data_IF_364969010974
#
_entry.id   IF_364969010974
#
_cell.length_a   1.000
_cell.length_b   1.000
_cell.length_c   1.000
_cell.angle_alpha   90.00
_cell.angle_beta   90.00
_cell.angle_gamma   90.00
#
_symmetry.space_group_name_H-M   'P 1'
#
loop_
_entity.id
_entity.type
_entity.pdbx_description
1 polymer ?
#
# COMPACT_ATOMS: atom_id res chain seq x y z
N UNK A 1 -8.20 -5.41 -1.86
CA UNK A 1 -7.44 -5.80 -2.10
C UNK A 1 -5.84 -5.19 -1.46
N UNK A 2 -5.05 -5.40 -0.37
CA UNK A 2 -4.32 -4.52 0.35
C UNK A 2 -3.42 -5.60 0.39
N UNK A 3 -2.15 -5.62 -0.16
CA UNK A 3 -1.03 -6.53 -0.01
C UNK A 3 -0.04 -5.71 0.86
N UNK A 4 0.36 -6.30 1.71
CA UNK A 4 1.12 -5.99 2.94
C UNK A 4 2.59 -6.82 3.02
N UNK A 5 4.04 -6.68 2.54
CA UNK A 5 4.88 -6.98 2.73
C UNK A 5 5.50 -6.18 4.25
N UNK A 6 6.57 -7.63 5.38
CA UNK A 6 6.86 -7.02 6.13
C UNK A 6 8.19 -7.56 5.73
N UNK A 7 9.73 -6.64 5.68
CA UNK A 7 10.51 -7.32 5.42
C UNK A 7 11.44 -6.89 6.82
N UNK A 8 11.92 -8.01 6.99
CA UNK A 8 12.98 -7.64 8.44
C UNK A 8 14.10 -8.47 8.59
N UNK A 9 15.16 -7.71 9.37
CA UNK A 9 16.59 -8.05 9.70
C UNK A 9 16.56 -8.85 10.70
N UNK A 10 15.49 -9.16 11.55
CA UNK A 10 15.44 -9.89 12.70
C UNK A 10 15.26 -11.63 11.95
N UNK A 11 16.32 -12.25 13.14
CA UNK A 11 16.36 -13.96 12.59
C UNK A 11 14.84 -14.34 12.47
N UNK A 12 14.23 -15.75 12.26
CA UNK A 12 13.17 -15.77 12.06
C UNK A 12 12.74 -16.56 13.28
N UNK A 13 13.80 -16.91 14.26
CA UNK A 13 13.51 -17.23 15.75
C UNK A 13 13.41 -16.27 16.49
N UNK A 14 13.06 -14.99 16.21
CA UNK A 14 12.48 -13.66 16.78
C UNK A 14 11.69 -13.30 16.64
N UNK A 15 10.78 -13.63 15.62
CA UNK A 15 9.81 -13.44 14.57
C UNK A 15 8.24 -14.01 15.12
N UNK A 16 8.14 -13.65 16.19
CA UNK A 16 7.17 -14.41 16.62
C UNK A 16 6.23 -15.29 16.02
N UNK A 17 5.70 -16.60 15.83
CA UNK A 17 4.60 -17.45 14.88
C UNK A 17 3.40 -16.90 15.01
N UNK A 18 3.18 -16.83 13.87
CA UNK A 18 1.85 -16.36 13.20
C UNK A 18 1.54 -15.09 12.97
N UNK A 19 2.27 -14.07 13.51
CA UNK A 19 2.98 -12.60 13.18
C UNK A 19 1.91 -12.78 11.41
N UNK A 20 2.10 -12.89 10.77
CA UNK A 20 1.24 -12.66 9.09
C UNK A 20 -0.16 -12.65 9.47
N UNK A 21 -0.39 -14.18 10.69
CA UNK A 21 -2.56 -14.12 10.44
C UNK A 21 -2.89 -12.60 11.63
N UNK A 22 -1.84 -12.27 12.88
CA UNK A 22 -1.80 -11.36 13.18
C UNK A 22 -2.37 -9.90 12.70
N UNK A 23 -1.09 -9.92 11.60
CA UNK A 23 -1.02 -8.57 10.95
C UNK A 23 -1.86 -8.47 10.00
N UNK A 24 -2.49 -9.95 9.38
CA UNK A 24 -3.60 -9.84 8.21
C UNK A 24 -4.76 -9.09 9.06
N UNK A 25 -5.08 -9.79 10.48
CA UNK A 25 -6.23 -8.99 11.69
C UNK A 25 -6.35 -7.90 11.26
N UNK A 26 -5.17 -7.08 11.97
CA UNK A 26 -4.63 -6.01 12.28
C UNK A 26 -4.99 -4.91 11.17
N UNK A 27 -4.49 -5.32 9.65
CA UNK A 27 -4.82 -4.85 8.49
C UNK A 27 -6.04 -4.78 7.81
N UNK A 28 -6.41 -5.33 7.97
CA UNK A 28 -8.53 -5.81 7.93
C UNK A 28 -9.00 -4.78 8.68
N UNK A 29 -8.54 -4.47 9.89
CA UNK A 29 -9.15 -3.20 11.10
C UNK A 29 -8.79 -2.08 10.66
N UNK A 30 -7.36 -1.97 10.22
CA UNK A 30 -6.44 -0.03 10.08
C UNK A 30 -7.31 0.26 8.80
N UNK A 31 -7.11 -0.99 7.93
CA UNK A 31 -7.30 -0.21 6.31
C UNK A 31 -9.27 -0.17 5.55
N UNK A 32 -9.86 -0.52 6.61
CA UNK A 32 -11.45 -0.82 6.67
C UNK A 32 -11.78 -1.86 5.41
N UNK A 33 -10.74 -2.81 5.43
CA UNK A 33 -11.02 -3.82 4.11
C UNK A 33 -11.39 -5.62 4.85
N UNK A 34 -12.33 -6.04 4.47
CA UNK A 34 -12.42 -7.30 4.65
C UNK A 34 -11.00 -8.31 4.92
N UNK A 35 -10.99 -8.93 5.63
CA UNK A 35 -9.61 -9.78 5.68
C UNK A 35 -8.98 -10.94 4.07
N UNK A 36 -10.23 -11.41 3.80
CA UNK A 36 -10.37 -12.24 3.08
C UNK A 36 -9.74 -11.89 1.92
N UNK A 37 -9.26 -10.64 1.16
CA UNK A 37 -8.92 -9.70 0.64
C UNK A 37 -7.53 -9.16 0.84
N UNK A 38 -6.86 -8.89 2.15
CA UNK A 38 -5.40 -8.79 2.41
C UNK A 38 -4.73 -10.06 2.41
N UNK A 39 -3.75 -9.66 1.35
CA UNK A 39 -2.54 -10.63 2.01
C UNK A 39 -1.38 -10.33 2.72
N UNK A 40 -0.81 -10.95 3.23
CA UNK A 40 0.57 -10.38 4.41
C UNK A 40 2.11 -11.46 4.00
N UNK A 41 3.17 -10.91 3.28
CA UNK A 41 3.88 -12.00 3.72
C UNK A 41 5.00 -10.87 4.08
N UNK A 42 5.61 -12.24 5.44
CA UNK A 42 6.11 -11.87 6.11
C UNK A 42 7.77 -12.17 5.76
N UNK A 43 8.58 -11.89 5.86
CA UNK A 43 10.71 -11.92 4.96
C UNK A 43 11.27 -11.52 6.53
N UNK A 44 11.66 -12.85 7.43
CA UNK A 44 12.60 -12.75 8.46
C UNK A 44 13.72 -12.83 7.35
N UNK A 45 15.05 -12.15 8.45
CA UNK A 45 16.80 -12.53 8.33
C UNK A 45 17.62 -11.84 7.00
N UNK A 46 16.48 -10.84 6.38
CA UNK A 46 17.01 -10.18 5.36
C UNK A 46 18.29 -9.31 5.50
N UNK A 47 19.24 -8.98 4.98
CA UNK A 47 20.42 -7.94 5.25
C UNK A 47 19.60 -6.57 4.85
N UNK A 48 19.40 -5.89 5.84
CA UNK A 48 18.83 -4.93 5.51
C UNK A 48 19.93 -3.70 6.67
N UNK A 49 19.67 -2.67 6.04
CA UNK A 49 20.10 -1.16 7.15
C UNK A 49 19.04 -0.44 6.77
N UNK A 50 18.74 0.48 7.87
CA UNK A 50 17.70 1.17 8.27
C UNK A 50 18.78 2.63 8.88
N UNK A 51 18.28 3.79 8.60
CA UNK A 51 19.12 4.82 8.66
C UNK A 51 20.98 4.78 9.00
N UNK A 52 21.65 4.30 8.10
CA UNK A 52 22.79 3.80 7.84
C UNK A 52 23.21 2.61 9.07
N UNK A 53 22.26 2.44 9.94
CA UNK A 53 22.57 1.20 10.96
C UNK A 53 21.78 -0.14 10.12
N UNK A 54 22.45 -1.04 10.91
CA UNK A 54 22.15 -2.64 10.76
C UNK A 54 21.79 -3.81 11.68
N UNK A 55 21.27 -2.09 12.93
CA UNK A 55 20.24 -2.99 13.93
C UNK A 55 18.76 -3.49 13.52
N UNK A 56 18.83 -4.01 14.63
CA UNK A 56 17.45 -5.01 14.20
C UNK A 56 16.40 -3.83 14.19
N UNK A 57 15.63 -4.28 12.58
CA UNK A 57 15.01 -3.13 12.09
C UNK A 57 13.64 -3.89 11.51
N UNK A 58 12.64 -3.17 10.97
CA UNK A 58 11.91 -3.53 9.63
C UNK A 58 11.20 -2.56 8.86
N UNK A 59 11.00 -3.10 7.96
CA UNK A 59 10.17 -2.37 6.78
C UNK A 59 8.79 -3.37 6.70
N UNK A 60 7.69 -1.99 6.26
CA UNK A 60 6.26 -2.49 6.18
C UNK A 60 5.78 -1.97 4.81
N UNK A 61 5.89 -2.59 3.59
CA UNK A 61 5.19 -1.59 2.11
C UNK A 61 4.11 -2.24 2.37
N UNK A 62 2.97 -1.56 2.38
CA UNK A 62 1.46 -1.16 2.31
C UNK A 62 0.70 -1.14 0.69
N UNK A 63 0.46 -1.75 -0.02
CA UNK A 63 0.18 -1.60 -1.39
C UNK A 63 -1.09 -2.07 -1.74
N UNK A 64 -2.19 -0.55 -1.91
CA UNK A 64 -3.74 -0.95 -1.73
C UNK A 64 -4.25 0.18 -2.98
N UNK A 65 -5.61 -0.78 -3.39
CA UNK A 65 -6.70 0.19 -4.54
C UNK A 65 -7.36 0.97 -3.41
N UNK A 66 -7.24 2.10 -4.24
CA UNK A 66 -8.07 3.15 -3.33
C UNK A 66 -8.30 3.60 -1.79
N UNK A 67 -7.69 3.14 -1.26
CA UNK A 67 -7.75 3.37 0.19
C UNK A 67 -6.28 4.28 0.72
N UNK A 68 -5.36 4.06 0.12
CA UNK A 68 -3.77 4.88 0.03
C UNK A 68 -4.05 6.36 -0.79
N UNK A 69 -5.01 7.33 -0.01
CA UNK A 69 -5.49 8.24 -1.16
C UNK A 69 -5.32 9.60 -0.75
N UNK A 70 -5.45 9.45 1.32
CA UNK A 70 -5.15 11.45 1.58
C UNK A 70 -4.07 10.94 2.48
N UNK A 71 -3.30 11.98 2.94
CA UNK A 71 -2.33 12.22 3.98
C UNK A 71 -2.59 11.98 4.86
N UNK A 72 -3.77 12.31 5.64
CA UNK A 72 -4.21 11.99 6.49
C UNK A 72 -4.81 10.93 7.62
N UNK A 73 -5.44 9.77 6.67
CA UNK A 73 -5.48 8.75 6.30
C UNK A 73 -4.00 7.68 6.63
N UNK A 74 -3.25 8.25 5.86
CA UNK A 74 -2.02 7.50 6.09
C UNK A 74 -1.24 7.29 6.77
N UNK A 75 -1.59 8.70 7.41
CA UNK A 75 -0.55 9.11 8.52
C UNK A 75 -1.35 8.37 9.93
N UNK A 76 -2.67 8.29 9.95
CA UNK A 76 -3.40 7.42 11.20
C UNK A 76 -2.88 5.79 10.54
N UNK A 77 -3.24 5.53 9.59
CA UNK A 77 -2.81 4.01 9.47
C UNK A 77 -1.15 3.85 9.79
N UNK A 78 -0.62 4.92 9.33
CA UNK A 78 1.01 4.68 9.83
C UNK A 78 0.80 3.98 11.57
N UNK A 79 0.58 5.41 12.48
CA UNK A 79 0.52 5.19 13.78
C UNK A 79 -0.30 4.06 14.23
N UNK A 80 -1.06 3.51 14.04
CA UNK A 80 -1.65 2.20 14.44
C UNK A 80 -0.94 0.94 13.41
N UNK A 81 -0.21 0.94 12.48
CA UNK A 81 0.80 -0.32 12.67
C UNK A 81 2.13 -0.06 13.21
N UNK A 82 2.44 1.20 14.02
CA UNK A 82 4.19 1.28 14.22
C UNK A 82 3.48 0.80 15.70
N UNK A 83 2.25 1.30 16.23
CA UNK A 83 1.93 0.77 17.30
C UNK A 83 2.09 -1.22 17.17
N UNK A 84 1.25 -1.55 16.63
CA UNK A 84 1.24 -3.05 16.23
C UNK A 84 2.14 -3.90 16.36
N UNK A 85 3.30 -2.87 15.13
CA UNK A 85 4.75 -3.98 15.00
C UNK A 85 5.53 -3.30 16.16
N UNK A 86 5.68 -2.25 17.03
CA UNK A 86 6.56 -2.06 18.02
C UNK A 86 6.16 -3.43 19.06
N UNK A 87 4.95 -3.53 19.07
CA UNK A 87 3.87 -4.90 20.50
C UNK A 87 4.67 -6.26 19.85
N UNK A 88 4.75 -6.31 18.72
CA UNK A 88 4.78 -7.25 18.29
C UNK A 88 6.17 -8.02 17.70
N UNK A 89 7.42 -7.23 17.63
CA UNK A 89 8.77 -7.16 17.32
C UNK A 89 9.11 -6.51 18.47
N UNK A 90 8.91 -6.19 19.50
CA UNK A 90 10.02 -5.33 20.31
C UNK A 90 11.18 -4.11 19.97
N UNK A 91 10.59 -3.82 18.83
CA UNK A 91 11.38 -2.71 17.80
C UNK A 91 10.93 -1.23 18.28
N UNK A 92 11.96 0.01 18.57
CA UNK A 92 11.83 1.06 18.37
C UNK A 92 10.79 1.78 17.36
N UNK A 93 10.24 2.72 17.53
CA UNK A 93 9.62 3.28 16.39
C UNK A 93 10.59 4.04 15.36
N UNK A 94 11.61 4.18 15.65
CA UNK A 94 12.56 4.68 14.92
C UNK A 94 13.38 3.83 14.09
N UNK A 95 13.49 2.38 14.30
CA UNK A 95 13.69 1.33 13.92
C UNK A 95 12.56 0.85 12.58
N UNK A 96 12.07 1.10 12.68
CA UNK A 96 10.51 0.73 11.72
C UNK A 96 9.94 1.81 10.37
N UNK A 97 9.68 1.45 9.47
CA UNK A 97 9.64 2.37 8.23
C UNK A 97 8.19 2.07 7.24
N UNK A 98 7.42 2.69 7.44
CA UNK A 98 6.12 2.10 6.60
C UNK A 98 5.93 2.72 5.07
N UNK A 99 5.84 2.20 4.18
CA UNK A 99 5.75 2.84 2.95
C UNK A 99 4.59 2.34 2.13
N UNK A 100 3.52 3.51 2.05
CA UNK A 100 2.22 3.00 1.08
C UNK A 100 2.42 3.29 -0.53
N UNK A 101 1.65 2.67 -1.18
CA UNK A 101 2.16 2.56 -2.57
C UNK A 101 0.59 2.55 -2.99
N UNK A 102 0.29 3.47 -3.61
CA UNK A 102 -1.03 3.30 -4.46
C UNK A 102 -1.09 2.96 -5.87
N UNK A 103 -1.90 1.67 -5.63
CA UNK A 103 -1.84 0.94 -7.45
C UNK A 103 -2.91 1.23 -8.18
N UNK A 104 -2.55 2.07 -8.85
CA UNK A 104 -3.82 2.28 -10.01
C UNK A 104 -4.51 1.21 -10.48
N UNK A 105 -5.90 1.02 -10.41
CA UNK A 105 -6.72 -0.35 -10.47
C UNK A 105 -6.62 -0.63 -11.37
N UNK A 106 -6.04 0.13 -12.97
CA UNK A 106 -6.31 -0.57 -14.32
C UNK A 106 -5.10 -2.06 -14.34
N UNK A 107 -4.30 -1.54 -13.56
CA UNK A 107 -2.88 -2.88 -14.13
C UNK A 107 -3.23 -4.49 -13.60
N UNK A 108 -3.81 -3.93 -11.88
CA UNK A 108 -4.10 -4.90 -11.19
C UNK A 108 -5.26 -6.06 -11.23
N UNK A 109 -6.23 -5.09 -12.01
CA UNK A 109 -7.30 -5.48 -12.32
C UNK A 109 -7.78 -6.31 -13.44
N UNK A 110 -6.76 -6.29 -14.52
CA UNK A 110 -6.26 -6.88 -15.58
C UNK A 110 -5.84 -8.73 -15.07
N UNK A 111 -4.17 -8.22 -14.45
CA UNK A 111 -3.81 -9.59 -13.86
C UNK A 111 -5.05 -10.10 -13.12
N UNK A 112 -5.87 -9.82 -12.31
CA UNK A 112 -6.71 -10.65 -11.19
C UNK A 112 -8.14 -11.35 -12.54
N UNK A 113 -8.56 -10.01 -12.98
CA UNK A 113 -9.62 -10.45 -13.91
C UNK A 113 -8.52 -11.86 -15.11
N UNK A 114 -7.73 -12.13 -15.32
CA UNK A 114 -7.25 -13.34 -16.66
C UNK A 114 -6.73 -14.36 -15.98
N UNK A 115 -7.18 -14.87 -13.95
CA UNK A 115 -7.21 -15.91 -13.81
C UNK A 115 -8.52 -16.29 -13.96
N UNK A 116 -8.23 -17.77 -14.53
CA UNK A 116 -9.33 -18.79 -14.87
C UNK A 116 -9.86 -19.73 -13.88
N UNK A 117 -11.27 -19.46 -13.17
CA UNK A 117 -11.53 -19.52 -12.35
C UNK A 117 -12.22 -18.90 -11.27
N UNK A 118 -12.80 -17.72 -11.83
CA UNK A 118 -13.50 -16.57 -10.70
C UNK A 118 -14.72 -16.57 -11.59
N UNK A 119 -15.74 -17.23 -10.82
CA UNK A 119 -16.99 -16.73 -10.93
C UNK A 119 -17.41 -15.58 -10.16
N UNK A 120 -17.33 -14.10 -11.04
CA UNK A 120 -17.50 -12.96 -10.09
C UNK A 120 -19.13 -12.56 -10.82
N UNK A 121 -19.97 -12.51 -10.37
CA UNK A 121 -20.90 -12.39 -10.94
C UNK A 121 -21.25 -10.94 -11.36
N UNK A 122 -22.07 -10.57 -12.52
CA UNK A 122 -21.96 -9.46 -13.84
C UNK A 122 -22.28 -8.24 -12.60
N UNK A 123 -22.71 -8.11 -11.57
CA UNK A 123 -23.30 -7.06 -10.84
C UNK A 123 -22.33 -6.00 -9.79
N UNK A 124 -21.04 -6.85 -9.43
CA UNK A 124 -20.08 -6.46 -8.92
C UNK A 124 -18.69 -5.50 -9.82
N UNK A 125 -18.89 -6.33 -11.01
CA UNK A 125 -18.23 -5.88 -12.42
C UNK A 125 -18.63 -4.59 -12.96
N UNK A 126 -19.99 -4.11 -13.05
CA UNK A 126 -20.45 -2.88 -13.26
C UNK A 126 -20.16 -1.96 -12.31
N UNK A 127 -19.80 -2.12 -11.25
CA UNK A 127 -19.78 -1.28 -9.93
C UNK A 127 -18.08 -0.89 -10.08
N UNK A 128 -17.55 -1.83 -10.28
CA UNK A 128 -15.98 -1.91 -10.87
C UNK A 128 -15.69 -0.78 -11.82
N UNK A 129 -16.35 -1.48 -12.83
CA UNK A 129 -16.17 -0.61 -14.48
C UNK A 129 -16.28 1.13 -14.01
N UNK A 130 -17.96 0.69 -13.55
CA UNK A 130 -18.02 2.56 -13.42
C UNK A 130 -17.12 3.38 -12.28
N UNK A 131 -17.10 2.46 -11.53
CA UNK A 131 -15.86 3.51 -10.77
C UNK A 131 -14.53 3.64 -11.28
N UNK A 132 -14.01 2.92 -12.30
CA UNK A 132 -13.10 3.19 -12.77
C UNK A 132 -13.03 4.56 -13.74
N UNK A 133 -14.08 4.25 -14.51
CA UNK A 133 -14.64 5.23 -15.72
C UNK A 133 -14.96 6.49 -15.19
N UNK A 134 -15.06 6.36 -13.69
CA UNK A 134 -15.32 7.60 -12.82
C UNK A 134 -14.06 8.73 -12.83
N UNK A 135 -12.76 7.71 -12.20
CA UNK A 135 -11.21 7.63 -11.83
C UNK A 135 -10.63 8.36 -12.53
N UNK A 136 -10.90 7.86 -14.07
CA UNK A 136 -10.07 8.43 -15.47
C UNK A 136 -10.63 10.02 -15.71
N UNK A 137 -12.06 10.09 -15.79
CA UNK A 137 -12.28 11.36 -15.70
C UNK A 137 -11.98 12.49 -14.52
N UNK A 138 -11.68 12.24 -13.59
CA UNK A 138 -11.32 12.79 -12.56
C UNK A 138 -9.50 13.46 -12.67
N UNK A 139 -8.80 12.28 -13.42
CA UNK A 139 -7.67 12.81 -13.56
C UNK A 139 -7.74 13.26 -15.10
N UNK A 140 -8.21 13.53 -16.00
CA UNK A 140 -7.81 14.33 -17.15
C UNK A 140 -8.54 15.66 -16.88
N UNK A 141 -9.53 16.07 -15.65
CA UNK A 141 -9.79 17.45 -14.90
C UNK A 141 -8.96 18.34 -14.16
N UNK A 142 -8.11 17.62 -13.92
CA UNK A 142 -6.51 18.17 -13.22
C UNK A 142 -5.11 18.43 -13.55
N UNK A 143 -5.49 18.12 -15.05
CA UNK A 143 -4.07 19.14 -16.05
C UNK A 143 -4.37 20.35 -15.55
N UNK A 144 -3.37 20.66 -15.26
CA UNK A 144 -3.24 22.33 -16.04
C UNK A 144 -3.23 22.61 -16.93
N UNK A 145 -3.78 22.98 -18.03
CA UNK A 145 -4.02 23.63 -19.31
C UNK A 145 -2.55 24.30 -19.59
N UNK A 146 -1.30 24.05 -19.70
CA UNK A 146 -0.25 25.18 -20.31
C UNK A 146 -0.86 26.21 -20.82
N UNK A 147 -1.07 27.24 -20.30
CA UNK A 147 -1.07 29.00 -21.27
C UNK A 147 0.07 28.52 -22.59
N UNK A 148 -0.22 28.98 -23.72
CA UNK A 148 0.61 29.00 -25.16
C UNK A 148 1.49 30.03 -24.57
N UNK A 149 2.99 29.83 -24.39
CA UNK A 149 4.00 30.53 -24.66
C UNK A 149 3.60 32.10 -25.91
N UNK A 150 3.67 32.80 -24.76
CA UNK A 150 3.61 34.33 -26.33
C UNK A 150 4.96 34.07 -26.57
N UNK A 151 5.29 34.37 -28.12
CA UNK A 151 6.81 34.68 -28.47
C UNK A 151 7.11 36.00 -28.35
N UNK A 152 8.26 36.10 -27.79
CA UNK A 152 9.36 37.60 -27.35
C UNK A 152 9.39 38.45 -28.60
N UNK A 153 9.44 39.85 -28.52
CA UNK A 153 9.88 40.72 -29.68
C UNK A 153 11.38 40.34 -29.57
N UNK A 154 11.88 40.48 -30.97
CA UNK A 154 13.19 40.22 -31.39
C UNK A 154 13.77 42.08 -31.37
N UNK A 155 14.72 42.87 -30.18
CA UNK A 155 14.96 44.08 -31.07
C UNK A 155 16.09 44.04 -31.11
N UNK A 156 16.03 44.79 -32.30
CA UNK A 156 16.82 45.39 -33.04
C UNK A 156 18.68 46.33 -32.86
#
# INVERSE_FOLDING_TARGET
>A
MPFLELDTNLAANRVPAGLEKRLCAAAASILGKPADRVNVTVRPGLAMALNGSTEPCAQLSVSSIGVVGTAEDNRSHSARFFEFLTKELSLDQDRFHVRFTGTQSSERALAWMSRPGGSQTNLEMNHLVSNLLFCENREMTSLPRKKPLQPKPVIL
#
